data_IF_910942963425
#
_entry.id   IF_910942963425
#
_cell.length_a   1.000
_cell.length_b   1.000
_cell.length_c   1.000
_cell.angle_alpha   90.00
_cell.angle_beta   90.00
_cell.angle_gamma   90.00
#
_symmetry.space_group_name_H-M   'P 1'
#
loop_
_entity.id
_entity.type
_entity.pdbx_description
1 polymer ?
#
# COMPACT_ATOMS: atom_id res chain seq x y z
N UNK A 1 18.20 19.76 -11.86
CA UNK A 1 17.90 20.42 -10.63
C UNK A 1 17.90 21.26 -10.10
N UNK A 2 17.37 22.33 -9.33
CA UNK A 2 17.32 23.50 -8.80
C UNK A 2 16.90 23.76 -7.34
N UNK A 3 17.24 22.19 -7.00
CA UNK A 3 17.10 22.13 -5.24
C UNK A 3 18.75 21.96 -4.64
N UNK A 4 18.92 22.84 -3.94
CA UNK A 4 20.38 22.60 -3.30
C UNK A 4 20.67 21.46 -2.40
N UNK A 5 21.78 20.59 -1.91
CA UNK A 5 21.92 19.26 -1.60
C UNK A 5 21.17 19.11 -0.02
N UNK A 6 20.78 18.47 0.31
CA UNK A 6 20.15 18.02 1.83
C UNK A 6 19.28 18.97 2.50
N UNK A 7 19.29 19.08 3.37
CA UNK A 7 18.58 20.13 4.54
C UNK A 7 18.33 19.55 5.45
N UNK A 8 18.56 19.63 6.46
CA UNK A 8 18.20 19.00 8.00
C UNK A 8 17.21 20.18 9.17
N UNK A 9 16.26 19.78 9.19
CA UNK A 9 15.12 20.26 9.79
C UNK A 9 14.09 19.49 10.33
N UNK A 10 13.58 19.56 11.27
CA UNK A 10 12.67 18.52 11.74
C UNK A 10 11.51 19.40 13.17
N UNK A 11 10.95 18.50 14.00
CA UNK A 11 10.58 18.96 15.10
C UNK A 11 10.96 18.31 16.06
N UNK A 12 10.83 18.92 17.74
CA UNK A 12 11.42 18.62 18.91
C UNK A 12 10.75 17.05 19.09
N UNK A 13 11.95 16.35 19.78
CA UNK A 13 11.38 15.17 20.14
C UNK A 13 11.75 14.13 18.77
N UNK A 14 11.39 14.31 17.76
CA UNK A 14 11.66 13.23 16.61
C UNK A 14 13.50 13.80 16.00
N UNK A 15 13.47 12.51 15.61
CA UNK A 15 14.92 12.66 14.62
C UNK A 15 14.23 12.87 12.98
N UNK A 16 13.22 12.66 12.92
CA UNK A 16 12.66 12.75 11.58
C UNK A 16 11.34 12.85 11.16
N UNK A 17 11.17 12.94 9.91
CA UNK A 17 9.49 13.55 9.65
C UNK A 17 9.36 14.03 8.74
N UNK A 18 10.51 15.12 8.70
CA UNK A 18 10.29 16.25 7.69
C UNK A 18 11.61 16.19 6.54
N UNK A 19 11.62 16.36 5.21
CA UNK A 19 12.64 16.69 4.54
C UNK A 19 13.34 17.93 4.35
N UNK A 20 14.09 18.52 4.44
CA UNK A 20 14.37 19.67 4.24
C UNK A 20 14.90 19.93 2.70
N UNK A 21 14.78 21.18 2.33
CA UNK A 21 14.79 21.29 0.74
C UNK A 21 14.99 23.07 0.72
N UNK A 22 15.63 23.45 0.03
CA UNK A 22 15.66 24.62 -0.38
C UNK A 22 16.44 25.50 -1.56
N UNK A 23 15.91 26.18 -2.40
CA UNK A 23 16.10 26.23 -3.68
C UNK A 23 17.73 27.08 -4.12
N UNK A 24 18.00 26.38 -4.72
CA UNK A 24 19.44 26.48 -5.43
C UNK A 24 19.62 28.62 -5.59
N UNK A 25 18.39 29.37 -6.24
CA UNK A 25 18.23 30.21 -6.91
C UNK A 25 17.26 31.48 -5.97
N UNK A 26 17.70 31.89 -4.81
CA UNK A 26 16.53 32.29 -4.13
C UNK A 26 15.98 33.74 -4.39
N UNK A 27 17.21 34.75 -5.10
CA UNK A 27 16.73 35.96 -5.60
C UNK A 27 15.85 35.68 -6.40
N UNK A 28 15.54 35.05 -7.52
CA UNK A 28 15.35 34.77 -8.49
C UNK A 28 13.34 33.97 -7.79
N UNK A 29 13.85 33.10 -7.05
CA UNK A 29 12.23 32.01 -6.81
C UNK A 29 12.21 32.87 -5.25
N UNK A 30 12.08 33.56 -4.34
CA UNK A 30 12.05 33.62 -2.92
C UNK A 30 10.99 32.59 -2.08
N UNK A 31 9.72 32.28 -3.13
CA UNK A 31 8.60 31.36 -2.59
C UNK A 31 9.31 30.31 -2.40
N UNK A 32 10.20 29.71 -2.84
CA UNK A 32 10.49 28.69 -2.54
C UNK A 32 11.83 28.29 -1.86
N UNK A 33 12.42 29.55 -1.44
CA UNK A 33 13.78 29.77 -0.77
C UNK A 33 14.09 28.46 0.40
N UNK A 34 12.95 28.41 1.03
CA UNK A 34 12.24 26.97 1.91
C UNK A 34 11.21 26.35 1.36
N UNK A 35 11.48 25.18 1.04
CA UNK A 35 10.60 24.15 0.57
C UNK A 35 10.06 22.57 1.11
N UNK A 36 10.03 22.62 2.19
CA UNK A 36 10.08 21.15 3.23
C UNK A 36 8.96 20.56 2.90
N UNK A 37 9.31 19.45 3.05
CA UNK A 37 8.18 18.32 3.09
C UNK A 37 7.89 17.46 3.95
N UNK A 38 6.87 17.42 4.67
CA UNK A 38 6.33 16.80 5.98
C UNK A 38 5.55 15.70 5.26
N UNK A 39 6.06 14.91 5.75
CA UNK A 39 5.57 13.34 6.19
C UNK A 39 4.61 13.42 7.41
N UNK A 40 2.74 12.75 6.70
CA UNK A 40 2.15 12.90 7.94
C UNK A 40 1.34 11.40 7.84
N UNK A 41 1.59 10.63 8.59
CA UNK A 41 1.21 9.06 8.67
C UNK A 41 -0.05 8.92 8.10
N UNK A 42 -0.42 7.86 7.54
CA UNK A 42 -2.29 7.27 6.72
C UNK A 42 -2.48 6.37 7.42
N UNK A 43 -3.62 6.41 7.88
CA UNK A 43 -4.64 5.55 7.88
C UNK A 43 -4.35 4.00 7.00
N UNK A 44 -4.26 3.04 7.85
CA UNK A 44 -4.54 1.43 6.56
C UNK A 44 -5.41 1.27 6.25
N UNK A 45 -4.78 1.11 4.77
CA UNK A 45 -5.46 1.20 3.96
C UNK A 45 -5.95 2.32 2.72
N UNK A 46 -5.67 3.20 3.46
CA UNK A 46 -5.91 4.64 2.92
C UNK A 46 -7.47 4.99 2.84
N UNK A 47 -8.12 4.45 3.63
CA UNK A 47 -9.79 5.06 4.06
C UNK A 47 -9.30 6.39 4.41
N UNK A 48 -10.12 7.19 4.04
CA UNK A 48 -10.44 8.53 4.55
C UNK A 48 -11.79 9.01 4.44
N UNK A 49 -12.44 9.87 5.55
CA UNK A 49 -13.65 10.47 5.26
C UNK A 49 -13.24 12.02 4.73
N UNK A 50 -14.16 12.91 3.67
CA UNK A 50 -14.26 13.64 3.35
C UNK A 50 -13.88 14.76 4.73
N UNK A 51 -14.25 14.31 5.74
CA UNK A 51 -14.15 16.09 7.02
C UNK A 51 -12.78 15.79 7.74
N UNK A 52 -12.15 14.67 7.47
CA UNK A 52 -10.20 14.41 7.85
C UNK A 52 -9.71 15.50 6.50
N UNK A 53 -10.28 14.84 5.50
CA UNK A 53 -9.36 15.56 4.28
C UNK A 53 -9.68 17.20 4.35
N UNK A 54 -10.48 17.41 4.02
CA UNK A 54 -10.95 18.82 4.80
C UNK A 54 -10.32 19.91 5.38
N UNK A 55 -10.09 19.11 6.95
CA UNK A 55 -9.74 19.88 7.89
C UNK A 55 -7.87 19.87 7.67
N UNK A 56 -7.33 18.65 6.84
CA UNK A 56 -5.68 18.80 6.96
C UNK A 56 -5.37 19.60 5.85
N UNK A 57 -6.32 19.53 4.48
CA UNK A 57 -6.26 20.45 3.83
C UNK A 57 -6.17 21.91 4.09
N UNK A 58 -7.46 22.66 5.12
CA UNK A 58 -7.17 23.65 5.60
C UNK A 58 -6.07 24.20 6.33
N UNK A 59 -5.50 23.37 6.88
CA UNK A 59 -4.19 22.82 7.53
C UNK A 59 -3.09 23.64 6.54
N UNK A 60 -3.19 22.64 5.74
CA UNK A 60 -2.04 22.83 4.84
C UNK A 60 -2.14 24.11 4.06
N UNK A 61 -3.45 24.81 3.45
CA UNK A 61 -3.58 25.77 2.71
C UNK A 61 -2.89 26.87 3.41
N UNK A 62 -3.01 26.73 5.28
CA UNK A 62 -2.82 28.23 5.71
C UNK A 62 -1.38 28.25 6.04
N UNK A 63 -0.77 26.93 6.29
CA UNK A 63 0.82 26.79 6.73
C UNK A 63 1.22 26.35 6.11
N UNK A 64 1.41 25.87 4.54
CA UNK A 64 2.12 25.48 3.90
C UNK A 64 2.08 26.01 2.46
N UNK A 65 2.29 25.32 1.53
CA UNK A 65 2.13 25.76 -0.13
C UNK A 65 0.67 25.31 -0.70
N UNK A 66 0.17 24.55 0.14
CA UNK A 66 -1.82 23.51 -0.39
C UNK A 66 -1.35 22.82 -1.56
N UNK A 67 0.05 22.32 -1.64
CA UNK A 67 0.07 21.02 -2.27
C UNK A 67 0.60 19.79 -1.91
N UNK A 68 0.41 18.84 -2.57
CA UNK A 68 0.06 17.56 -1.64
C UNK A 68 0.59 16.93 -2.79
N UNK A 69 1.35 15.60 -2.42
CA UNK A 69 1.44 14.14 -2.72
C UNK A 69 0.20 13.45 -2.32
N UNK A 70 -0.35 12.51 -2.36
CA UNK A 70 -1.85 11.80 -2.49
C UNK A 70 -1.20 10.43 -3.05
N UNK A 71 -0.53 9.75 -2.65
CA UNK A 71 0.62 9.15 -1.53
C UNK A 71 1.83 9.04 -2.02
N UNK A 72 2.82 9.29 -0.55
CA UNK A 72 4.18 9.06 -0.67
C UNK A 72 4.35 7.58 -1.27
N UNK A 73 5.19 7.08 -1.99
CA UNK A 73 5.43 5.53 -2.54
C UNK A 73 6.25 5.21 -1.13
N UNK A 74 6.51 5.68 0.04
CA UNK A 74 6.13 4.26 1.53
C UNK A 74 4.77 4.18 1.41
N UNK A 75 3.88 5.16 1.89
CA UNK A 75 2.56 5.25 2.41
C UNK A 75 2.10 6.58 3.21
N UNK A 76 3.08 7.37 2.99
CA UNK A 76 2.80 9.05 3.61
C UNK A 76 1.97 10.02 2.85
N UNK A 77 1.25 10.36 3.50
CA UNK A 77 0.51 11.94 3.15
C UNK A 77 1.53 12.66 3.31
N UNK A 78 1.98 13.50 1.68
CA UNK A 78 3.14 13.92 1.72
C UNK A 78 2.23 15.57 1.40
N UNK A 79 2.52 16.43 2.90
CA UNK A 79 2.70 18.07 2.69
C UNK A 79 3.52 18.61 2.02
N UNK A 80 3.83 19.08 0.80
CA UNK A 80 4.58 19.51 -0.15
C UNK A 80 4.82 20.67 -0.28
N UNK A 81 6.52 21.35 0.77
CA UNK A 81 6.53 22.50 0.50
C UNK A 81 6.06 23.66 2.07
N UNK A 82 7.10 23.84 2.69
CA UNK A 82 6.67 24.73 3.82
C UNK A 82 8.21 25.50 4.50
N UNK A 83 8.11 26.09 5.26
CA UNK A 83 8.89 27.07 5.94
C UNK A 83 9.49 26.30 7.26
N UNK A 84 10.85 26.60 7.60
CA UNK A 84 10.97 25.81 8.89
C UNK A 84 10.15 26.62 10.29
N UNK A 85 10.09 27.58 10.33
CA UNK A 85 9.31 28.58 11.61
C UNK A 85 7.70 27.36 11.83
N UNK A 86 7.24 26.89 10.17
CA UNK A 86 5.61 26.49 10.46
C UNK A 86 5.76 24.93 11.01
N UNK A 87 7.02 24.39 10.73
CA UNK A 87 6.96 22.96 11.24
C UNK A 87 6.37 22.44 12.39
N UNK A 88 7.06 23.44 13.53
CA UNK A 88 6.34 23.07 14.84
C UNK A 88 4.96 23.58 14.90
N UNK A 89 4.54 24.19 14.26
CA UNK A 89 3.24 24.99 14.12
C UNK A 89 2.56 23.90 13.69
N UNK A 90 2.55 23.15 12.49
CA UNK A 90 2.22 22.27 11.75
C UNK A 90 1.57 21.11 12.36
N UNK A 91 2.65 20.92 13.12
CA UNK A 91 3.07 19.59 13.78
C UNK A 91 1.87 19.70 15.15
N UNK A 92 2.27 21.00 15.75
CA UNK A 92 1.39 21.16 16.95
C UNK A 92 -0.44 21.12 16.59
N UNK A 93 -0.45 21.81 15.66
CA UNK A 93 -2.45 21.23 15.24
C UNK A 93 -2.77 19.98 14.37
N UNK A 94 -1.59 19.21 13.99
CA UNK A 94 -2.10 17.75 13.17
C UNK A 94 -1.95 17.02 14.45
N UNK A 95 -0.98 16.89 16.32
CA UNK A 95 -1.12 15.97 17.19
C UNK A 95 -2.75 16.66 17.77
N UNK A 96 -2.69 18.17 18.73
CA UNK A 96 -3.50 18.23 19.21
C UNK A 96 -5.20 18.28 18.89
N UNK A 97 -5.35 18.84 17.42
CA UNK A 97 -6.81 19.46 16.44
C UNK A 97 -7.12 18.25 15.83
N UNK A 98 -6.37 17.57 15.21
CA UNK A 98 -6.48 15.91 14.25
C UNK A 98 -6.50 14.82 14.78
N UNK A 99 -5.26 14.44 15.53
CA UNK A 99 -5.21 13.38 16.60
C UNK A 99 -4.18 12.47 15.50
N UNK A 100 -3.42 13.38 14.66
CA UNK A 100 -2.40 12.75 13.54
C UNK A 100 -0.65 12.84 13.68
N UNK A 101 -0.16 12.01 13.81
CA UNK A 101 1.09 12.13 13.26
C UNK A 101 1.89 12.06 12.38
N UNK A 102 3.38 12.61 12.62
CA UNK A 102 3.70 12.12 11.62
C UNK A 102 4.16 10.80 11.20
N UNK A 103 5.06 10.57 10.24
CA UNK A 103 5.40 9.54 9.17
C UNK A 103 6.98 9.33 9.40
N UNK A 104 7.48 8.53 9.15
CA UNK A 104 8.94 7.99 9.13
C UNK A 104 10.42 8.80 8.19
N UNK A 105 11.60 8.86 8.50
CA UNK A 105 11.99 9.48 7.58
C UNK A 105 13.64 9.26 8.57
N UNK A 106 15.03 8.82 7.62
CA UNK A 106 16.30 8.94 8.74
C UNK A 106 16.53 6.95 8.51
N UNK A 107 17.63 6.85 9.13
CA UNK A 107 17.89 5.66 9.85
C UNK A 107 17.27 4.92 10.69
N UNK A 108 15.93 4.79 10.41
CA UNK A 108 14.69 4.19 11.19
C UNK A 108 13.55 3.34 10.40
N UNK A 109 12.73 3.03 11.08
CA UNK A 109 11.43 2.70 10.53
C UNK A 109 11.36 3.26 10.09
N UNK A 110 10.69 3.32 8.82
CA UNK A 110 9.73 3.80 7.70
C UNK A 110 7.87 3.96 7.97
N UNK A 111 7.48 3.86 7.98
CA UNK A 111 5.69 4.10 7.91
C UNK A 111 5.70 2.98 7.18
N UNK A 112 5.13 2.20 8.21
CA UNK A 112 4.05 0.82 7.41
C UNK A 112 3.19 0.96 6.14
N UNK A 113 3.05 -0.02 5.65
CA UNK A 113 1.74 0.31 4.80
C UNK A 113 1.39 -1.40 3.89
N UNK A 114 0.14 -1.08 3.77
CA UNK A 114 -0.63 -2.52 3.79
C UNK A 114 -1.47 -2.31 2.28
N UNK A 115 -1.85 -3.64 1.80
CA UNK A 115 -2.90 -3.60 0.89
C UNK A 115 -4.21 -3.47 1.26
N UNK A 116 -5.03 -3.11 1.03
CA UNK A 116 -6.71 -2.83 1.28
C UNK A 116 -7.19 -4.55 2.51
N UNK A 117 -6.72 -5.45 2.19
CA UNK A 117 -7.26 -6.30 2.57
C UNK A 117 -8.38 -6.96 2.43
N UNK A 118 -8.96 -7.22 3.84
CA UNK A 118 -10.36 -8.23 4.04
C UNK A 118 -11.67 -6.73 3.86
N UNK A 119 -10.77 -5.58 3.83
CA UNK A 119 -12.13 -4.72 3.62
C UNK A 119 -12.54 -4.41 2.85
N UNK A 120 -11.96 -5.29 1.46
CA UNK A 120 -12.49 -5.39 0.16
C UNK A 120 -12.58 -6.08 -0.77
N UNK A 121 -11.39 -7.20 -0.01
CA UNK A 121 -10.76 -8.49 -0.69
C UNK A 121 -11.04 -9.58 -0.26
N UNK A 122 -12.03 -10.90 -0.83
CA UNK A 122 -11.80 -11.61 -0.61
C UNK A 122 -10.99 -13.01 -0.96
N UNK A 123 -9.83 -12.55 -1.29
CA UNK A 123 -8.90 -12.99 -0.83
C UNK A 123 -7.93 -13.17 0.40
N UNK A 124 -7.96 -11.98 0.78
CA UNK A 124 -7.42 -11.34 2.33
C UNK A 124 -7.37 -13.01 3.33
N UNK A 125 -6.08 -13.59 3.39
CA UNK A 125 -5.65 -14.14 4.33
C UNK A 125 -5.51 -13.93 6.04
N UNK A 126 -5.63 -12.62 5.93
CA UNK A 126 -5.00 -12.23 7.37
C UNK A 126 -5.93 -10.56 7.69
N UNK A 127 -6.11 -10.02 8.53
CA UNK A 127 -6.29 -8.24 8.63
C UNK A 127 -5.22 -7.77 8.24
N UNK A 128 -4.98 -7.47 7.25
CA UNK A 128 -3.70 -6.51 7.34
C UNK A 128 -3.65 -4.75 7.38
N UNK A 129 -4.95 -4.81 7.61
CA UNK A 129 -4.75 -3.19 8.45
C UNK A 129 -5.05 -2.90 9.93
N UNK A 130 -5.51 -4.00 10.54
CA UNK A 130 -5.13 -4.57 11.64
C UNK A 130 -3.36 -4.24 11.94
N UNK A 131 -2.79 -5.43 11.54
CA UNK A 131 -1.74 -5.90 11.57
C UNK A 131 -0.75 -4.54 11.60
N UNK A 132 -1.26 -4.13 10.35
CA UNK A 132 -0.19 -2.76 9.53
C UNK A 132 -0.54 -1.38 10.82
N UNK A 133 -2.03 -1.24 11.36
CA UNK A 133 -1.98 0.08 12.53
C UNK A 133 -1.25 -0.57 13.92
N UNK A 134 -1.69 -1.95 13.98
CA UNK A 134 -1.03 -2.27 15.57
C UNK A 134 0.88 -1.99 15.30
N UNK A 135 1.01 -2.61 14.55
CA UNK A 135 2.74 -2.67 14.39
C UNK A 135 3.30 -0.97 14.15
N UNK A 136 2.60 0.14 13.33
CA UNK A 136 2.62 1.46 13.65
C UNK A 136 2.60 1.97 14.70
N UNK A 137 1.85 1.62 15.71
CA UNK A 137 1.83 2.24 16.89
C UNK A 137 2.67 1.26 18.31
N UNK A 138 2.85 -0.18 17.61
CA UNK A 138 3.65 -0.53 18.79
C UNK A 138 5.42 -0.17 18.50
N UNK A 139 5.63 0.28 17.56
CA UNK A 139 7.04 0.87 17.41
C UNK A 139 7.23 2.22 16.72
N UNK A 140 6.72 3.14 17.78
CA UNK A 140 6.66 4.34 17.31
C UNK A 140 7.80 5.34 17.38
N UNK A 141 8.43 4.46 18.67
CA UNK A 141 10.45 5.14 19.03
C UNK A 141 11.14 4.67 17.88
N UNK A 142 11.07 3.41 17.33
CA UNK A 142 11.81 3.04 16.34
C UNK A 142 11.22 3.78 14.88
N UNK A 143 9.95 4.63 15.01
CA UNK A 143 9.52 5.16 13.23
C UNK A 143 9.89 7.06 13.54
N UNK A 144 10.00 7.26 14.89
CA UNK A 144 10.64 8.67 15.12
C UNK A 144 11.78 8.96 15.28
N UNK A 145 12.12 8.32 15.81
CA UNK A 145 13.60 8.09 16.47
C UNK A 145 14.71 7.31 15.68
N UNK A 146 15.55 7.74 14.96
CA UNK A 146 16.63 6.72 14.46
C UNK A 146 17.57 6.44 15.02
N UNK A 147 17.22 4.83 15.26
CA UNK A 147 18.26 4.10 16.35
C UNK A 147 18.74 2.91 15.19
N UNK A 148 18.56 2.68 14.15
CA UNK A 148 19.16 1.56 13.29
C UNK A 148 20.50 2.06 12.11
N UNK A 149 20.72 1.19 12.26
CA UNK A 149 21.98 1.65 11.00
C UNK A 149 21.78 2.33 9.50
N UNK A 150 20.68 2.12 9.06
CA UNK A 150 20.21 2.26 7.85
C UNK A 150 18.15 2.49 7.90
N UNK A 151 17.68 2.64 7.28
CA UNK A 151 16.35 2.46 7.08
C UNK A 151 16.27 0.89 7.16
N UNK A 152 14.73 0.99 7.54
CA UNK A 152 13.62 -0.14 7.57
C UNK A 152 12.39 -0.30 7.30
N UNK A 153 12.01 -1.09 6.86
CA UNK A 153 10.63 -0.79 6.10
C UNK A 153 9.75 -1.76 6.61
N UNK A 154 7.90 -2.02 6.93
CA UNK A 154 7.34 -3.01 6.67
C UNK A 154 6.38 -2.78 5.72
N UNK A 155 6.05 -3.89 5.18
CA UNK A 155 4.71 -3.98 4.01
C UNK A 155 4.21 -5.20 4.39
N UNK A 156 2.60 -4.99 4.47
CA UNK A 156 1.77 -6.19 4.55
C UNK A 156 0.73 -6.44 3.01
N UNK A 157 0.80 -7.82 2.78
CA UNK A 157 -0.16 -8.05 1.56
C UNK A 157 -0.49 -8.93 2.18
N UNK A 158 -1.90 -9.19 1.86
CA UNK A 158 -2.85 -10.07 2.14
C UNK A 158 -3.59 -11.44 1.31
N UNK A 159 -2.39 -11.52 0.14
CA UNK A 159 -1.94 -12.86 -0.09
C UNK A 159 -0.72 -11.95 -1.27
N UNK A 160 -0.65 -13.40 -2.00
CA UNK A 160 0.40 -13.70 -2.89
C UNK A 160 0.82 -12.91 -4.02
N UNK A 161 -0.73 -12.02 -4.54
CA UNK A 161 -0.46 -11.50 -5.27
C UNK A 161 0.20 -9.80 -5.19
N UNK A 162 0.79 -9.26 -3.86
CA UNK A 162 1.29 -8.37 -3.68
C UNK A 162 0.67 -7.09 -4.05
N UNK A 163 -0.29 -6.69 -4.09
CA UNK A 163 -0.99 -5.55 -3.88
C UNK A 163 -0.40 -4.35 -3.53
N UNK A 164 0.22 -4.15 -2.28
CA UNK A 164 0.98 -3.24 -1.64
C UNK A 164 2.43 -3.33 -1.98
N UNK A 165 2.85 -4.44 -2.67
CA UNK A 165 4.34 -5.02 -3.06
C UNK A 165 5.53 -5.01 -2.25
N UNK A 166 4.93 -5.93 -1.12
CA UNK A 166 5.91 -5.89 0.10
C UNK A 166 6.81 -6.61 -0.36
N UNK A 167 7.30 -7.57 -1.06
CA UNK A 167 8.62 -7.79 -1.60
C UNK A 167 9.54 -7.87 -1.93
N UNK A 168 9.05 -6.19 -2.81
CA UNK A 168 10.00 -5.75 -3.89
C UNK A 168 10.46 -4.44 -2.71
N UNK A 169 9.20 -3.54 -1.88
CA UNK A 169 9.89 -2.61 -1.32
C UNK A 169 10.11 -2.09 0.43
N UNK A 170 9.57 -3.26 0.19
CA UNK A 170 9.75 -3.53 2.36
C UNK A 170 11.31 -4.49 2.83
N UNK A 171 11.98 -4.29 3.62
CA UNK A 171 12.95 -4.66 3.78
C UNK A 171 12.53 -6.18 4.95
N UNK A 172 11.29 -6.08 5.62
CA UNK A 172 10.66 -7.37 6.30
C UNK A 172 9.35 -7.49 5.73
N UNK A 173 8.78 -8.11 4.70
CA UNK A 173 7.90 -8.35 3.93
C UNK A 173 6.89 -9.71 4.60
N UNK A 174 5.10 -9.13 5.19
CA UNK A 174 4.40 -9.99 5.45
C UNK A 174 3.11 -10.46 4.22
N UNK A 175 3.24 -11.60 3.95
CA UNK A 175 2.57 -11.92 2.88
C UNK A 175 1.71 -13.06 3.11
N UNK A 176 0.49 -12.86 2.81
CA UNK A 176 -0.54 -13.82 4.04
C UNK A 176 -0.97 -15.36 2.47
N UNK A 177 -0.84 -16.53 3.23
CA UNK A 177 -1.31 -17.32 2.36
C UNK A 177 -2.28 -18.42 3.15
N UNK A 178 -2.60 -19.32 2.83
CA UNK A 178 -3.18 -20.52 3.77
C UNK A 178 -2.23 -21.86 3.93
N UNK A 179 -3.14 -23.35 4.31
CA UNK A 179 -2.17 -24.40 4.13
C UNK A 179 -3.15 -25.52 4.35
N UNK A 180 -4.24 -25.06 3.93
CA UNK A 180 -5.54 -25.94 4.02
C UNK A 180 -5.55 -26.12 2.48
N UNK A 181 -6.74 -26.91 2.06
CA UNK A 181 -7.41 -27.26 0.64
C UNK A 181 -7.72 -25.66 -0.13
N UNK A 182 -7.84 -25.49 -1.35
CA UNK A 182 -8.04 -24.27 -2.10
C UNK A 182 -10.17 -25.19 -2.19
N UNK A 183 -10.96 -24.13 -2.13
CA UNK A 183 -12.20 -24.56 -1.68
C UNK A 183 -12.54 -24.37 -3.19
N UNK A 184 -13.43 -25.23 -3.59
CA UNK A 184 -13.96 -25.44 -4.85
C UNK A 184 -15.16 -26.03 -5.16
N UNK A 185 -15.96 -24.90 -6.10
CA UNK A 185 -17.51 -25.17 -6.03
C UNK A 185 -17.59 -25.17 -7.71
N UNK A 186 -18.01 -27.02 -7.71
CA UNK A 186 -18.32 -27.42 -8.74
C UNK A 186 -19.19 -26.64 -9.96
N UNK A 187 -19.93 -26.30 -9.14
CA UNK A 187 -21.39 -26.08 -10.17
C UNK A 187 -21.06 -23.93 -10.77
N UNK A 188 -19.42 -23.28 -9.92
CA UNK A 188 -19.32 -22.40 -10.41
C UNK A 188 -18.19 -22.68 -11.46
N UNK A 189 -17.64 -23.35 -11.23
CA UNK A 189 -16.83 -24.09 -12.33
C UNK A 189 -17.02 -24.48 -14.10
N UNK A 190 -18.65 -25.15 -13.96
CA UNK A 190 -19.13 -25.39 -15.13
C UNK A 190 -19.89 -24.05 -15.55
N UNK A 191 -20.09 -22.88 -15.04
CA UNK A 191 -20.74 -21.63 -15.84
C UNK A 191 -19.55 -21.09 -16.07
N UNK A 192 -18.20 -21.28 -15.58
CA UNK A 192 -17.34 -20.73 -16.62
C UNK A 192 -16.87 -21.58 -17.56
N UNK A 193 -16.93 -22.56 -18.02
CA UNK A 193 -16.68 -23.41 -18.82
C UNK A 193 -17.49 -24.13 -20.08
N UNK A 194 -18.99 -22.95 -19.14
CA UNK A 194 -20.17 -23.22 -20.31
C UNK A 194 -20.08 -21.76 -20.68
N UNK A 195 -19.25 -20.83 -20.47
CA UNK A 195 -18.97 -19.50 -20.65
C UNK A 195 -20.29 -18.49 -20.30
N UNK A 196 -21.41 -18.25 -19.35
CA UNK A 196 -22.12 -17.74 -18.83
C UNK A 196 -21.43 -16.32 -18.18
N UNK A 197 -22.37 -15.10 -19.01
CA UNK A 197 -21.80 -14.37 -18.47
C UNK A 197 -21.64 -13.30 -17.29
N UNK A 198 -22.39 -14.28 -16.25
CA UNK A 198 -22.35 -13.85 -15.02
C UNK A 198 -20.81 -14.38 -14.33
N UNK A 199 -20.38 -15.47 -15.15
CA UNK A 199 -19.26 -16.16 -14.60
C UNK A 199 -17.72 -15.46 -15.43
N UNK A 200 -17.49 -14.57 -15.69
CA UNK A 200 -16.18 -13.90 -16.92
C UNK A 200 -15.64 -14.02 -15.75
N UNK A 201 -13.80 -14.95 -16.51
CA UNK A 201 -12.86 -15.20 -16.55
C UNK A 201 -11.99 -13.92 -16.07
N UNK A 202 -11.11 -13.84 -14.97
CA UNK A 202 -10.74 -12.90 -14.24
C UNK A 202 -11.44 -11.68 -13.38
N UNK A 203 -13.19 -12.07 -13.35
CA UNK A 203 -13.51 -11.38 -13.45
C UNK A 203 -14.18 -9.90 -14.74
N UNK A 204 -13.72 -10.81 -15.83
CA UNK A 204 -13.96 -9.73 -16.68
C UNK A 204 -12.42 -8.73 -16.88
N UNK A 205 -11.48 -9.12 -15.94
CA UNK A 205 -10.30 -8.03 -16.35
C UNK A 205 -9.80 -7.53 -18.10
N UNK A 206 -10.03 -9.05 -18.94
CA UNK A 206 -9.52 -8.78 -20.22
C UNK A 206 -10.80 -8.47 -21.43
N UNK A 207 -12.33 -8.22 -20.75
CA UNK A 207 -13.16 -7.80 -21.92
C UNK A 207 -13.01 -6.82 -22.39
N UNK A 208 -11.79 -5.95 -22.76
CA UNK A 208 -11.43 -4.72 -23.57
C UNK A 208 -10.89 -5.70 -24.97
N UNK A 209 -10.78 -6.63 -25.26
CA UNK A 209 -10.11 -7.36 -26.23
C UNK A 209 -10.99 -8.65 -26.41
N UNK A 210 -11.18 -9.34 -27.75
CA UNK A 210 -11.48 -10.41 -28.05
C UNK A 210 -10.44 -11.69 -27.94
N UNK A 211 -10.30 -12.47 -26.90
CA UNK A 211 -9.68 -13.53 -26.74
C UNK A 211 -10.18 -15.17 -26.98
N UNK A 212 -11.60 -14.82 -27.38
CA UNK A 212 -12.48 -16.21 -27.68
C UNK A 212 -13.11 -16.52 -26.24
N UNK A 213 -13.98 -17.77 -26.71
CA UNK A 213 -14.39 -18.39 -25.55
C UNK A 213 -13.42 -18.47 -24.47
N UNK A 214 -13.81 -18.90 -23.08
CA UNK A 214 -12.94 -19.51 -22.09
C UNK A 214 -12.77 -20.66 -21.94
N UNK A 215 -11.24 -21.37 -21.80
CA UNK A 215 -10.85 -22.54 -22.26
C UNK A 215 -9.74 -22.82 -21.00
N UNK A 216 -10.48 -23.50 -19.77
CA UNK A 216 -10.53 -23.81 -18.49
C UNK A 216 -8.46 -24.73 -18.70
N UNK A 217 -8.33 -25.58 -19.75
CA UNK A 217 -7.37 -25.88 -20.06
C UNK A 217 -6.26 -25.32 -20.66
N UNK A 218 -6.39 -24.47 -21.54
CA UNK A 218 -5.06 -23.39 -21.64
C UNK A 218 -5.22 -22.21 -20.72
N UNK A 219 -6.21 -21.94 -19.84
CA UNK A 219 -5.69 -20.52 -19.11
C UNK A 219 -5.78 -20.53 -17.89
N UNK A 220 -6.08 -22.23 -16.89
CA UNK A 220 -6.03 -22.53 -16.13
C UNK A 220 -4.67 -23.45 -15.85
N UNK A 221 -5.53 -24.71 -16.12
CA UNK A 221 -4.77 -25.93 -15.72
C UNK A 221 -2.91 -26.09 -16.77
N UNK A 222 -2.94 -25.73 -18.07
CA UNK A 222 -1.77 -25.53 -17.98
C UNK A 222 -1.11 -24.68 -18.07
N UNK A 223 -1.41 -23.22 -17.41
CA UNK A 223 -0.99 -22.48 -16.67
C UNK A 223 -0.50 -22.40 -15.43
N UNK A 224 -1.14 -23.40 -14.84
CA UNK A 224 -0.91 -23.99 -13.02
C UNK A 224 0.84 -24.59 -13.21
N UNK A 225 1.78 -23.43 -12.38
CA UNK A 225 2.87 -23.54 -12.25
C UNK A 225 3.88 -24.78 -11.96
N UNK A 226 2.72 -25.67 -11.15
CA UNK A 226 3.29 -27.26 -10.42
C UNK A 226 1.99 -27.86 -10.74
N UNK A 227 1.91 -27.62 -12.49
CA UNK A 227 0.59 -28.66 -12.95
C UNK A 227 -0.46 -29.42 -11.91
N UNK A 228 -0.64 -29.01 -10.88
CA UNK A 228 -1.18 -30.16 -9.53
C UNK A 228 -2.89 -30.05 -10.22
N UNK A 229 -3.24 -29.31 -11.45
CA UNK A 229 -4.68 -29.46 -11.78
C UNK A 229 -5.19 -30.17 -12.38
N UNK A 230 -6.34 -30.99 -12.98
CA UNK A 230 -6.84 -31.35 -13.59
C UNK A 230 -8.38 -31.57 -13.71
N UNK A 231 -9.42 -31.81 -14.89
CA UNK A 231 -10.59 -32.49 -14.87
C UNK A 231 -10.46 -33.71 -15.22
N UNK A 232 -11.39 -34.35 -14.38
CA UNK A 232 -12.00 -35.73 -14.09
C UNK A 232 -13.35 -35.32 -14.47
N UNK A 233 -13.83 -35.75 -15.54
CA UNK A 233 -15.16 -35.77 -16.40
C UNK A 233 -15.62 -33.81 -16.43
N UNK A 234 -16.38 -33.85 -15.68
CA UNK A 234 -16.82 -32.42 -15.13
C UNK A 234 -16.26 -31.60 -13.90
N UNK A 235 -15.77 -32.35 -13.40
CA UNK A 235 -15.23 -31.63 -12.02
C UNK A 235 -13.48 -31.23 -12.08
N UNK A 236 -13.30 -30.06 -11.19
CA UNK A 236 -12.03 -29.75 -11.28
C UNK A 236 -11.43 -30.19 -9.85
N UNK A 237 -10.05 -30.79 -10.03
CA UNK A 237 -9.23 -31.84 -9.54
C UNK A 237 -8.11 -30.57 -9.04
N UNK A 238 -7.67 -30.63 -8.00
CA UNK A 238 -6.62 -30.00 -7.31
C UNK A 238 -5.85 -30.78 -6.61
N UNK A 239 -4.75 -31.14 -6.44
CA UNK A 239 -3.63 -31.76 -5.41
C UNK A 239 -3.07 -30.64 -4.84
N UNK A 240 -3.47 -30.52 -3.82
CA UNK A 240 -3.09 -28.96 -3.28
C UNK A 240 -1.84 -29.31 -2.04
N UNK A 241 -1.31 -30.75 -1.56
CA UNK A 241 0.19 -30.70 -1.30
C UNK A 241 1.20 -30.34 -2.70
N UNK A 242 0.96 -30.04 -3.91
CA UNK A 242 1.59 -29.98 -4.82
C UNK A 242 1.29 -28.85 -5.47
N UNK A 243 0.35 -27.69 -4.52
CA UNK A 243 0.00 -26.50 -4.40
C UNK A 243 1.28 -25.58 -4.29
N UNK A 244 2.01 -24.59 -4.89
CA UNK A 244 2.46 -23.24 -4.62
C UNK A 244 1.72 -22.38 -4.40
N UNK A 245 0.28 -21.99 -4.15
CA UNK A 245 -0.56 -21.30 -3.75
C UNK A 245 -0.17 -19.48 -4.48
N UNK A 246 0.41 -20.11 -6.08
CA UNK A 246 0.60 -18.99 -6.74
C UNK A 246 -0.65 -17.80 -6.93
N UNK A 247 -2.02 -18.58 -6.83
CA UNK A 247 -3.10 -17.18 -6.58
C UNK A 247 -3.74 -17.58 -8.02
N UNK A 248 -2.97 -17.62 -9.19
CA UNK A 248 -3.42 -17.92 -10.77
C UNK A 248 -4.72 -18.63 -11.24
N UNK A 249 -5.13 -19.93 -10.84
CA UNK A 249 -6.86 -20.31 -10.66
C UNK A 249 -8.06 -19.61 -10.01
N UNK A 250 -7.44 -18.93 -8.49
CA UNK A 250 -8.30 -18.06 -8.34
C UNK A 250 -8.34 -16.81 -8.32
N UNK A 251 -7.38 -16.42 -9.52
CA UNK A 251 -7.37 -15.29 -9.65
C UNK A 251 -8.23 -15.11 -11.39
N UNK A 252 -8.38 -16.41 -11.56
CA UNK A 252 -8.83 -16.59 -12.99
C UNK A 252 -10.24 -17.13 -12.69
N UNK A 253 -10.59 -17.80 -12.02
CA UNK A 253 -12.49 -17.84 -11.53
C UNK A 253 -12.18 -17.91 -9.75
N UNK A 254 -12.52 -16.65 -9.62
CA UNK A 254 -12.76 -16.12 -8.65
C UNK A 254 -14.37 -16.45 -7.75
N UNK A 255 -15.17 -17.16 -8.40
CA UNK A 255 -16.71 -17.43 -7.86
C UNK A 255 -16.99 -19.02 -7.55
#
# INVERSE_FOLDING_TARGET
THWKHGGIVGVFGYGGGVIGRYCDQPGMFPGVEHFHTMRVNQPAGKYYTTDYLRQLTKLWDMRGSGMTNMHGATGDIILLGTTTPQLEEVFWELTHNLDQDLGGSGSNLRTPADCLGSSRCEYACYDTNALCHFLTNEYQDELHRPAFPYKFKFKLDGCPNGCVASIARSDMSFIGTWKDNIKIDQDAVNKYIENDAAYPANAGAHKGRDWGPFDIQKEVINLCPTGCMKMDGKELKIDNPNCNRCMHCINVMPR
#
